data_IF_883986484102
#
_entry.id   IF_883986484102
#
_cell.length_a   1.000
_cell.length_b   1.000
_cell.length_c   1.000
_cell.angle_alpha   90.00
_cell.angle_beta   90.00
_cell.angle_gamma   90.00
#
_symmetry.space_group_name_H-M   'P 1'
#
loop_
_entity.id
_entity.type
_entity.pdbx_description
1 polymer ?
#
# COMPACT_ATOMS: atom_id res chain seq x y z
N UNK A 1 43.69 21.39 31.09
CA UNK A 1 42.48 21.29 31.18
C UNK A 1 41.72 21.67 29.53
N UNK A 2 41.46 21.14 28.91
CA UNK A 2 40.23 20.29 29.12
C UNK A 2 38.67 20.64 29.20
N UNK A 3 38.75 21.04 27.65
CA UNK A 3 37.30 20.97 27.09
C UNK A 3 37.11 21.20 25.47
N UNK A 4 37.61 20.32 24.98
CA UNK A 4 37.49 19.81 23.84
C UNK A 4 36.89 18.49 24.12
N UNK A 5 35.65 18.40 24.14
CA UNK A 5 34.53 17.09 23.55
C UNK A 5 32.77 17.89 23.86
N UNK A 6 32.38 17.36 22.92
CA UNK A 6 31.39 16.50 22.53
C UNK A 6 30.31 17.30 22.82
N UNK A 7 29.26 18.23 22.32
CA UNK A 7 27.87 19.21 22.16
C UNK A 7 27.80 19.48 21.04
N UNK A 8 28.53 19.02 19.94
CA UNK A 8 27.52 18.54 18.75
C UNK A 8 26.72 17.17 19.46
N UNK A 9 25.46 17.77 19.89
CA UNK A 9 24.24 16.50 19.81
C UNK A 9 23.89 16.76 18.57
N UNK A 10 24.31 16.04 17.76
CA UNK A 10 23.91 15.12 16.40
C UNK A 10 22.27 15.32 16.45
N UNK A 11 21.46 16.13 15.97
CA UNK A 11 20.34 16.00 15.77
C UNK A 11 20.42 15.08 14.67
N UNK A 12 20.39 14.16 15.28
CA UNK A 12 20.38 12.35 13.96
C UNK A 12 18.65 12.51 14.75
N UNK A 13 17.90 13.13 13.66
CA UNK A 13 16.07 12.68 14.17
C UNK A 13 16.32 11.22 13.70
N UNK A 14 15.95 10.36 13.80
CA UNK A 14 15.94 8.89 13.13
C UNK A 14 14.57 9.29 12.17
N UNK A 15 14.78 9.35 11.00
CA UNK A 15 14.90 9.11 10.20
C UNK A 15 14.12 7.61 9.97
N UNK A 16 12.69 7.52 11.04
CA UNK A 16 12.55 6.19 10.64
C UNK A 16 11.98 6.03 9.16
N UNK A 17 12.53 5.56 8.50
CA UNK A 17 12.05 4.81 7.04
C UNK A 17 10.88 4.28 7.38
N UNK A 18 9.90 5.11 6.91
CA UNK A 18 8.51 3.78 7.37
C UNK A 18 8.56 2.80 6.48
N UNK A 19 8.78 1.72 6.33
CA UNK A 19 8.84 0.60 6.01
C UNK A 19 7.42 0.21 5.70
N UNK A 20 7.40 0.20 4.21
CA UNK A 20 5.81 -0.35 3.71
C UNK A 20 6.08 -1.91 4.87
N UNK A 21 5.11 -2.33 5.71
CA UNK A 21 5.22 -3.95 6.06
C UNK A 21 3.43 -4.75 5.86
N UNK A 22 2.93 -4.91 4.56
CA UNK A 22 2.63 -5.57 4.18
C UNK A 22 2.73 -7.38 4.11
N UNK A 23 1.33 -7.74 4.80
CA UNK A 23 0.99 -8.95 4.91
C UNK A 23 -0.06 -8.90 4.06
N UNK A 24 0.39 -10.24 3.01
CA UNK A 24 -1.03 -11.17 2.35
C UNK A 24 -1.22 -12.57 2.41
N UNK A 25 -2.56 -12.84 3.17
CA UNK A 25 -2.99 -14.34 3.18
C UNK A 25 -3.72 -14.87 2.40
N UNK A 26 -4.01 -15.60 1.72
CA UNK A 26 -4.85 -15.95 0.34
C UNK A 26 -5.52 -17.34 1.53
N UNK A 27 -6.58 -17.28 1.34
CA UNK A 27 -7.68 -18.46 2.05
C UNK A 27 -8.60 -18.65 0.85
N UNK A 28 -8.72 -19.28 -0.04
CA UNK A 28 -9.54 -19.77 -1.23
C UNK A 28 -9.20 -18.94 -2.23
N UNK A 29 -10.58 -18.10 -2.76
CA UNK A 29 -10.88 -17.43 -3.67
C UNK A 29 -10.47 -16.31 -2.92
N UNK A 30 -10.28 -15.82 -1.66
CA UNK A 30 -9.75 -14.52 -1.16
C UNK A 30 -8.57 -14.43 -0.84
N UNK A 31 -7.93 -12.94 -1.20
CA UNK A 31 -6.66 -12.47 -0.66
C UNK A 31 -6.99 -11.22 0.62
N UNK A 32 -6.41 -11.50 1.51
CA UNK A 32 -6.70 -10.60 2.82
C UNK A 32 -5.13 -9.83 2.95
N UNK A 33 -5.13 -8.68 2.66
CA UNK A 33 -3.59 -8.43 2.51
C UNK A 33 -4.03 -7.15 4.00
N UNK A 34 -3.10 -6.75 4.77
CA UNK A 34 -3.01 -5.81 5.67
C UNK A 34 -1.95 -5.25 6.34
N UNK A 35 -1.67 -4.21 6.45
CA UNK A 35 0.05 -3.47 6.86
C UNK A 35 0.04 -2.29 6.61
N UNK A 36 0.68 -1.29 6.66
CA UNK A 36 1.16 -0.18 6.88
C UNK A 36 1.78 0.57 5.36
N UNK A 37 1.25 1.13 4.54
CA UNK A 37 2.21 1.70 2.96
C UNK A 37 2.40 3.49 3.25
N UNK A 38 3.30 3.85 3.95
CA UNK A 38 3.60 5.59 3.83
C UNK A 38 3.60 5.67 5.38
N UNK A 39 2.88 4.75 5.97
CA UNK A 39 2.55 5.04 7.38
C UNK A 39 1.18 4.98 7.79
N UNK A 40 0.37 5.00 6.28
CA UNK A 40 -0.72 4.54 6.94
C UNK A 40 -1.44 3.52 6.83
N UNK A 41 -2.40 3.07 7.56
CA UNK A 41 -3.26 1.55 7.25
C UNK A 41 -3.51 1.06 6.63
N UNK A 42 -3.11 0.08 5.66
CA UNK A 42 -3.68 -0.46 4.30
C UNK A 42 -4.63 -1.80 4.82
N UNK A 43 -5.60 -1.97 4.84
CA UNK A 43 -6.27 -3.15 4.86
C UNK A 43 -7.06 -3.74 3.35
N UNK A 44 -7.00 -4.28 2.79
CA UNK A 44 -7.99 -4.66 1.65
C UNK A 44 -8.05 -6.31 1.57
N UNK A 45 -9.32 -6.66 1.44
CA UNK A 45 -9.65 -8.11 0.61
C UNK A 45 -10.16 -7.87 -0.72
N UNK A 46 -9.02 -8.96 -1.59
CA UNK A 46 -9.46 -9.17 -2.63
C UNK A 46 -9.84 -10.76 -3.01
N UNK A 47 -11.53 -10.35 -3.80
CA UNK A 47 -12.24 -11.84 -4.00
C UNK A 47 -11.73 -11.92 -5.72
N UNK A 48 -11.32 -13.07 -6.15
CA UNK A 48 -11.15 -13.61 -7.63
C UNK A 48 -12.58 -14.45 -7.50
N UNK A 49 -13.09 -14.16 -8.60
CA UNK A 49 -14.50 -15.17 -9.11
C UNK A 49 -14.26 -15.38 -11.00
N UNK A 50 -13.58 -16.25 -11.48
CA UNK A 50 -13.05 -16.87 -12.58
C UNK A 50 -12.64 -15.67 -13.09
N UNK A 51 -12.94 -14.90 -14.07
CA UNK A 51 -12.40 -13.56 -14.70
C UNK A 51 -12.46 -12.36 -14.17
N UNK A 52 -13.49 -12.11 -13.11
CA UNK A 52 -13.66 -10.89 -12.15
C UNK A 52 -12.74 -11.02 -10.97
N UNK A 53 -12.50 -10.03 -10.45
CA UNK A 53 -11.75 -9.78 -9.04
C UNK A 53 -12.18 -8.05 -8.48
N UNK A 54 -12.33 -8.49 -7.12
CA UNK A 54 -13.30 -7.78 -6.46
C UNK A 54 -12.60 -7.28 -5.32
N UNK A 55 -11.88 -5.37 -4.90
CA UNK A 55 -11.12 -5.51 -3.96
C UNK A 55 -12.02 -4.58 -2.95
N UNK A 56 -11.77 -5.02 -2.28
CA UNK A 56 -12.46 -3.73 -1.10
C UNK A 56 -11.62 -3.53 0.13
N UNK A 57 -11.47 -2.19 1.00
CA UNK A 57 -10.45 -2.07 1.81
C UNK A 57 -10.20 -0.76 2.23
N UNK A 58 -9.29 -0.27 2.65
CA UNK A 58 -8.77 0.80 3.32
C UNK A 58 -7.51 1.30 2.97
N UNK A 59 -7.12 2.58 2.12
CA UNK A 59 -5.74 3.20 2.77
C UNK A 59 -5.83 4.20 3.43
N UNK A 60 -5.43 3.96 4.91
CA UNK A 60 -5.39 5.00 5.94
C UNK A 60 -7.04 5.57 5.99
N UNK A 61 -7.37 6.77 5.92
CA UNK A 61 -9.15 7.27 5.67
C UNK A 61 -9.77 7.17 4.44
N UNK A 62 -9.21 6.86 3.70
CA UNK A 62 -9.35 6.71 2.14
C UNK A 62 -10.17 5.22 2.00
N UNK A 63 -11.62 4.89 1.50
CA UNK A 63 -11.99 3.76 1.21
C UNK A 63 -11.10 2.97 -0.25
N UNK A 64 -10.74 1.95 -0.17
CA UNK A 64 -10.47 1.51 -1.52
C UNK A 64 -11.82 0.48 -2.08
N UNK A 65 -12.92 0.44 -3.30
CA UNK A 65 -13.93 -0.41 -3.35
C UNK A 65 -13.09 -0.31 -5.29
N UNK A 66 -12.56 -1.30 -5.79
CA UNK A 66 -12.60 -1.86 -7.10
C UNK A 66 -12.88 -2.96 -7.79
N UNK A 67 -13.70 -3.22 -8.84
CA UNK A 67 -13.40 -4.17 -9.25
C UNK A 67 -13.12 -4.57 -10.99
N UNK A 68 -11.73 -5.50 -10.90
CA UNK A 68 -11.44 -5.73 -12.32
C UNK A 68 -11.59 -7.02 -13.04
N UNK A 69 -11.70 -6.32 -14.53
CA UNK A 69 -12.02 -7.36 -15.29
C UNK A 69 -11.23 -7.84 -15.93
N UNK A 70 -10.80 -9.62 -16.45
CA UNK A 70 -9.76 -9.67 -17.11
C UNK A 70 -10.80 -10.30 -18.84
N UNK A 71 -10.53 -9.67 -19.81
CA UNK A 71 -10.73 -10.19 -21.17
C UNK A 71 -9.62 -10.64 -21.70
N UNK A 72 -9.45 -11.39 -22.01
CA UNK A 72 -7.99 -12.15 -22.79
C UNK A 72 -6.56 -11.70 -22.18
N UNK A 73 -6.10 -10.63 -23.13
CA UNK A 73 -4.99 -10.14 -22.52
C UNK A 73 -5.03 -8.99 -21.83
N UNK A 74 -6.59 -8.49 -21.85
CA UNK A 74 -6.48 -6.77 -20.92
C UNK A 74 -7.31 -6.89 -19.58
N UNK A 75 -6.91 -5.95 -19.01
CA UNK A 75 -7.57 -5.51 -17.37
C UNK A 75 -8.27 -4.50 -17.45
N UNK A 76 -9.62 -4.40 -17.14
CA UNK A 76 -10.57 -3.58 -16.87
C UNK A 76 -10.75 -3.46 -15.58
N UNK A 77 -10.01 -2.20 -14.65
CA UNK A 77 -10.40 -1.95 -13.38
C UNK A 77 -10.90 -0.61 -13.22
N UNK A 78 -12.33 -0.58 -12.67
CA UNK A 78 -13.20 0.79 -12.35
C UNK A 78 -13.63 0.82 -11.05
N UNK A 79 -13.40 1.64 -9.91
CA UNK A 79 -13.82 2.16 -8.99
C UNK A 79 -12.77 3.05 -8.17
N UNK A 80 -12.41 3.11 -6.97
CA UNK A 80 -12.13 4.05 -6.38
C UNK A 80 -10.28 3.45 -5.51
N UNK A 81 -9.67 3.59 -5.73
CA UNK A 81 -8.55 2.86 -5.31
C UNK A 81 -7.73 4.01 -3.94
N UNK A 82 -8.70 4.92 -3.41
CA UNK A 82 -8.43 5.52 -2.02
C UNK A 82 -7.05 6.50 -1.83
N UNK A 83 -7.20 7.32 -2.93
CA UNK A 83 -6.16 8.12 -2.78
C UNK A 83 -5.11 7.76 -3.37
N UNK A 84 -4.60 6.14 -3.44
CA UNK A 84 -3.36 5.79 -4.03
C UNK A 84 -3.53 6.22 -5.76
N UNK A 85 -2.62 7.16 -6.22
CA UNK A 85 -2.63 7.63 -7.10
C UNK A 85 -1.70 6.32 -8.29
N UNK A 86 -2.31 5.69 -8.80
CA UNK A 86 -1.89 4.55 -10.02
C UNK A 86 -1.07 6.03 -10.38
N UNK A 87 0.51 6.11 -9.98
CA UNK A 87 1.80 5.67 -11.21
C UNK A 87 1.32 5.50 -12.13
N UNK A 88 0.60 5.29 -13.43
CA UNK A 88 0.56 5.00 -14.40
C UNK A 88 2.36 5.17 -14.72
N UNK A 89 3.44 3.86 -14.42
CA UNK A 89 4.46 4.08 -15.13
C UNK A 89 4.66 3.86 -16.49
N UNK A 90 4.38 5.13 -17.09
CA UNK A 90 4.40 5.64 -18.42
C UNK A 90 4.89 6.94 -18.32
N UNK A 91 6.47 6.73 -17.50
CA UNK A 91 7.51 7.91 -17.95
C UNK A 91 7.89 7.30 -19.08
N UNK A 92 7.95 8.22 -20.19
CA UNK A 92 8.20 8.64 -21.55
C UNK A 92 9.58 8.87 -21.65
#
# INVERSE_FOLDING_TARGET
MRYFIFAIILSVCPMASIADNLTSQQIGSFTYTNGFVNGQSYNTTTQKIGSFEYTNGFYGSQPINTSTQQIGNFKYTNGNLGGLRLLDDCDY
#
